data_IF_424458312924
#
_entry.id   IF_424458312924
#
_cell.length_a   1.000
_cell.length_b   1.000
_cell.length_c   1.000
_cell.angle_alpha   90.00
_cell.angle_beta   90.00
_cell.angle_gamma   90.00
#
_symmetry.space_group_name_H-M   'P 1'
#
loop_
_entity.id
_entity.type
_entity.pdbx_description
1 polymer ?
#
# COMPACT_ATOMS: atom_id res chain seq x y z
N UNK A 1 -3.81 -42.92 22.73
CA UNK A 1 -3.88 -42.36 21.69
C UNK A 1 -2.98 -41.70 21.46
N UNK A 2 -2.01 -41.39 20.94
CA UNK A 2 -0.60 -40.84 20.97
C UNK A 2 -0.41 -40.02 19.50
N UNK A 3 -0.65 -38.50 19.12
CA UNK A 3 -0.90 -38.03 18.00
C UNK A 3 0.58 -37.73 17.72
N UNK A 4 1.42 -37.44 16.76
CA UNK A 4 2.68 -37.49 16.52
C UNK A 4 2.70 -35.84 15.97
N UNK A 5 3.51 -34.94 16.08
CA UNK A 5 3.70 -33.64 15.64
C UNK A 5 4.68 -33.70 14.56
N UNK A 6 4.48 -33.71 13.84
CA UNK A 6 5.55 -33.44 12.43
C UNK A 6 6.45 -31.79 12.39
N UNK A 7 8.16 -32.17 12.02
CA UNK A 7 8.73 -30.94 12.52
C UNK A 7 8.56 -29.96 11.00
N UNK A 8 9.13 -29.00 11.27
CA UNK A 8 8.70 -27.91 10.71
C UNK A 8 9.83 -27.65 9.46
N UNK A 9 10.76 -28.89 9.33
CA UNK A 9 11.86 -28.74 8.44
C UNK A 9 11.55 -28.68 7.21
N UNK A 10 10.50 -29.49 6.62
CA UNK A 10 10.06 -29.38 5.07
C UNK A 10 9.47 -28.45 4.42
N UNK A 11 9.13 -27.61 4.79
CA UNK A 11 8.64 -25.83 4.48
C UNK A 11 10.10 -25.19 3.65
N UNK A 12 11.12 -25.37 4.30
CA UNK A 12 11.86 -24.26 3.88
C UNK A 12 12.70 -24.74 2.59
N UNK A 13 12.77 -26.07 2.34
CA UNK A 13 13.30 -27.03 1.18
C UNK A 13 12.92 -26.80 -0.12
N UNK A 14 11.00 -26.51 0.53
CA UNK A 14 10.36 -26.33 -0.52
C UNK A 14 10.28 -24.84 -1.54
N UNK A 15 10.56 -24.08 -0.85
CA UNK A 15 10.42 -22.28 -1.12
C UNK A 15 11.75 -22.01 -2.14
N UNK A 16 13.29 -22.77 -1.43
CA UNK A 16 14.74 -22.54 -2.02
C UNK A 16 14.80 -23.34 -3.52
N UNK A 17 13.66 -24.03 -3.84
CA UNK A 17 13.29 -25.17 -4.81
C UNK A 17 12.37 -24.00 -5.71
N UNK A 18 11.69 -23.73 -5.59
CA UNK A 18 10.61 -22.99 -6.22
C UNK A 18 11.40 -21.82 -6.66
N UNK A 19 11.93 -20.48 -6.17
CA UNK A 19 12.83 -19.31 -6.25
C UNK A 19 13.81 -19.68 -7.40
N UNK A 20 14.35 -20.93 -7.66
CA UNK A 20 15.61 -21.26 -8.81
C UNK A 20 14.56 -21.34 -10.21
N UNK A 21 13.75 -21.93 -10.16
CA UNK A 21 13.15 -22.47 -11.62
C UNK A 21 12.28 -21.18 -11.57
N UNK A 22 11.67 -20.40 -10.92
CA UNK A 22 10.91 -18.96 -11.59
C UNK A 22 11.95 -18.00 -12.13
N UNK A 23 13.47 -17.86 -11.70
CA UNK A 23 14.21 -17.18 -11.95
C UNK A 23 15.06 -17.66 -13.44
N UNK A 24 15.23 -18.87 -14.07
CA UNK A 24 15.73 -19.43 -15.13
C UNK A 24 14.79 -19.22 -15.84
N UNK A 25 13.09 -19.38 -15.85
CA UNK A 25 12.11 -19.30 -16.53
C UNK A 25 12.02 -17.67 -17.25
N UNK A 26 12.18 -16.82 -16.07
CA UNK A 26 12.10 -15.11 -16.70
C UNK A 26 13.29 -14.79 -17.65
N UNK A 27 14.90 -15.18 -17.24
CA UNK A 27 15.94 -14.96 -17.68
C UNK A 27 15.55 -15.77 -19.45
N UNK A 28 15.09 -17.18 -19.59
CA UNK A 28 14.90 -17.78 -21.04
C UNK A 28 13.68 -16.55 -21.73
N UNK A 29 12.66 -16.09 -21.53
CA UNK A 29 11.85 -15.13 -21.66
C UNK A 29 12.13 -14.46 -22.26
N UNK A 30 12.93 -13.60 -21.55
CA UNK A 30 13.75 -12.28 -21.71
C UNK A 30 14.62 -11.95 -22.75
N UNK A 31 15.67 -13.16 -22.91
CA UNK A 31 16.46 -14.20 -23.42
C UNK A 31 15.74 -14.13 -24.88
N UNK A 32 14.93 -14.41 -25.31
CA UNK A 32 13.74 -14.93 -26.73
C UNK A 32 13.31 -14.13 -26.94
N UNK A 33 12.91 -13.40 -26.32
CA UNK A 33 12.33 -11.36 -26.69
C UNK A 33 13.39 -10.81 -27.31
N UNK A 34 14.52 -10.56 -26.67
CA UNK A 34 16.07 -9.69 -27.71
C UNK A 34 16.90 -10.75 -27.98
N UNK A 35 16.76 -12.14 -28.87
CA UNK A 35 17.40 -12.66 -29.59
C UNK A 35 16.03 -13.35 -30.97
N UNK A 36 15.07 -12.39 -30.65
CA UNK A 36 14.13 -13.83 -31.63
C UNK A 36 13.48 -12.42 -32.73
N UNK A 37 14.20 -12.20 -33.76
CA UNK A 37 13.40 -11.48 -35.23
C UNK A 37 12.69 -10.79 -35.17
N UNK A 38 13.39 -9.13 -35.39
CA UNK A 38 12.94 -7.90 -35.98
C UNK A 38 12.78 -8.63 -37.63
N UNK A 39 12.02 -8.55 -37.89
CA UNK A 39 11.35 -8.60 -39.84
C UNK A 39 9.97 -8.05 -40.05
N UNK A 40 9.77 -6.85 -40.42
CA UNK A 40 8.67 -6.17 -40.73
C UNK A 40 8.11 -6.85 -41.68
N UNK A 41 6.72 -6.88 -42.05
CA UNK A 41 5.17 -7.54 -42.89
C UNK A 41 5.67 -6.87 -44.41
N UNK A 42 6.19 -7.84 -44.72
CA UNK A 42 6.01 -7.61 -46.60
C UNK A 42 4.38 -7.81 -46.74
N UNK A 43 4.53 -6.49 -47.92
CA UNK A 43 2.76 -6.03 -48.19
C UNK A 43 2.45 -7.29 -49.74
N UNK A 44 1.71 -7.90 -50.02
CA UNK A 44 1.19 -8.23 -51.09
C UNK A 44 1.16 -7.76 -52.39
N UNK A 45 1.96 -8.15 -53.40
CA UNK A 45 2.07 -7.59 -54.79
C UNK A 45 0.67 -7.71 -55.59
N UNK A 46 0.75 -6.07 -56.29
CA UNK A 46 -0.39 -5.97 -57.38
C UNK A 46 -0.39 -6.96 -58.52
N UNK A 47 -1.31 -7.80 -58.71
CA UNK A 47 -1.68 -8.10 -60.12
C UNK A 47 -1.89 -7.30 -60.88
N UNK A 48 -1.21 -7.39 -62.22
CA UNK A 48 -1.16 -6.90 -63.63
C UNK A 48 -1.86 -7.73 -64.03
N UNK A 49 -3.47 -7.63 -64.97
CA UNK A 49 -4.06 -8.50 -66.13
C UNK A 49 -3.17 -7.24 -67.05
N UNK A 50 -2.96 -8.42 -68.03
CA UNK A 50 -2.76 -7.76 -69.35
C UNK A 50 -3.90 -8.40 -70.55
N UNK A 51 -4.88 -7.42 -70.89
CA UNK A 51 -5.61 -7.25 -71.68
C UNK A 51 -5.12 -8.37 -73.33
N UNK A 52 -4.46 -8.79 -73.82
CA UNK A 52 -4.62 -9.09 -75.37
C UNK A 52 -5.95 -9.10 -75.92
N UNK A 53 -6.11 -7.65 -76.89
CA UNK A 53 -6.45 -7.82 -77.89
C UNK A 53 -6.50 -8.71 -79.31
N UNK A 54 -7.28 -9.31 -79.98
CA UNK A 54 -6.90 -9.93 -81.33
C UNK A 54 -7.08 -9.00 -82.37
N UNK A 55 -5.76 -8.11 -82.80
CA UNK A 55 -5.53 -7.75 -83.47
C UNK A 55 -5.26 -8.79 -85.06
N UNK A 56 -4.74 -10.00 -84.93
CA UNK A 56 -4.32 -10.58 -85.67
C UNK A 56 -5.23 -11.23 -86.60
N UNK A 57 -5.29 -10.43 -88.01
CA UNK A 57 -5.94 -10.52 -89.53
C UNK A 57 -6.22 -12.19 -89.88
N UNK A 58 -6.82 -12.39 -90.77
CA UNK A 58 -6.92 -11.23 -91.82
C UNK A 58 -8.93 -11.37 -92.75
N UNK A 59 -9.11 -10.24 -93.52
CA UNK A 59 -10.29 -11.09 -94.70
C UNK A 59 -8.89 -11.10 -95.82
N UNK A 60 -10.24 -11.77 -96.66
CA UNK A 60 -10.17 -12.09 -97.86
C UNK A 60 -11.80 -11.79 -98.74
N UNK A 61 -12.07 -11.03 -99.73
CA UNK A 61 -11.52 -10.89 -100.94
C UNK A 61 -12.94 -11.94 -101.69
N UNK A 62 -13.19 -11.22 -102.86
CA UNK A 62 -14.53 -10.34 -103.76
C UNK A 62 -14.29 -12.00 -104.64
N UNK A 63 -15.57 -12.29 -105.43
CA UNK A 63 -15.25 -12.27 -106.78
C UNK A 63 -16.85 -12.23 -107.69
N UNK A 64 -17.20 -11.65 -108.29
CA UNK A 64 -17.97 -11.33 -109.33
C UNK A 64 -17.76 -12.25 -110.63
N UNK A 65 -18.90 -13.09 -110.73
CA UNK A 65 -18.79 -13.71 -112.61
C UNK A 65 -20.36 -13.02 -113.37
N UNK A 66 -19.75 -12.61 -114.65
CA UNK A 66 -20.84 -11.70 -115.10
C UNK A 66 -21.13 -12.81 -116.52
N UNK A 67 -22.17 -12.06 -117.39
CA UNK A 67 -22.21 -13.00 -118.76
C UNK A 67 -23.62 -13.92 -118.53
N UNK A 68 -24.54 -14.09 -120.14
CA UNK A 68 -24.49 -13.17 -120.85
C UNK A 68 -25.90 -13.35 -121.61
N UNK A 69 -26.13 -11.73 -122.71
CA UNK A 69 -27.33 -12.29 -123.19
C UNK A 69 -27.73 -12.83 -124.54
N UNK A 70 -28.72 -13.49 -124.74
CA UNK A 70 -29.17 -13.50 -126.34
C UNK A 70 -30.68 -13.13 -126.68
N UNK A 71 -30.78 -12.37 -127.09
CA UNK A 71 -32.81 -12.22 -127.79
C UNK A 71 -32.28 -12.82 -129.65
N UNK A 72 -33.70 -13.33 -129.33
CA UNK A 72 -34.21 -13.17 -130.94
C UNK A 72 -35.58 -13.02 -131.09
N UNK A 73 -36.27 -13.20 -132.84
CA UNK A 73 -37.00 -11.91 -133.07
C UNK A 73 -38.16 -12.47 -133.88
N UNK A 74 -39.35 -11.73 -133.51
CA UNK A 74 -40.11 -11.15 -134.33
C UNK A 74 -41.04 -12.75 -135.17
N UNK A 75 -42.12 -12.92 -135.31
CA UNK A 75 -43.01 -12.41 -136.40
C UNK A 75 -44.72 -11.95 -136.22
N UNK A 76 -45.22 -11.17 -136.99
CA UNK A 76 -46.72 -10.64 -137.31
C UNK A 76 -46.86 -10.28 -138.29
N UNK A 77 -48.44 -10.19 -138.60
CA UNK A 77 -48.90 -10.96 -140.59
C UNK A 77 -49.30 -9.72 -141.27
N UNK A 78 -49.31 -9.98 -142.32
CA UNK A 78 -49.86 -9.01 -143.51
C UNK A 78 -51.05 -10.29 -144.45
N UNK A 79 -52.45 -9.67 -144.42
CA UNK A 79 -53.15 -10.01 -145.07
C UNK A 79 -53.15 -9.99 -146.91
N UNK A 80 -53.48 -10.89 -147.87
CA UNK A 80 -53.68 -10.63 -148.83
C UNK A 80 -55.08 -10.63 -149.34
N UNK A 81 -56.00 -9.53 -150.17
CA UNK A 81 -56.79 -10.01 -150.57
C UNK A 81 -57.12 -8.86 -151.74
N UNK A 82 -57.57 -9.37 -153.00
CA UNK A 82 -57.63 -8.81 -154.30
C UNK A 82 -58.51 -9.90 -155.27
N UNK A 83 -59.47 -9.09 -155.71
CA UNK A 83 -60.43 -9.73 -156.68
C UNK A 83 -60.56 -9.32 -158.58
N UNK A 84 -61.25 -9.52 -159.23
CA UNK A 84 -61.13 -10.57 -160.64
C UNK A 84 -60.74 -10.11 -161.65
N UNK A 85 -60.12 -10.65 -162.93
CA UNK A 85 -59.70 -10.18 -164.35
C UNK A 85 -61.09 -10.41 -165.11
N UNK A 86 -61.44 -9.37 -165.98
CA UNK A 86 -62.48 -9.64 -167.15
C UNK A 86 -61.63 -9.05 -168.36
N UNK A 87 -61.85 -9.79 -169.80
CA UNK A 87 -61.31 -9.13 -170.90
C UNK A 87 -61.92 -7.70 -171.57
N UNK A 88 -61.48 -6.78 -172.06
CA UNK A 88 -61.98 -6.30 -173.35
C UNK A 88 -61.76 -6.57 -174.76
N UNK A 89 -62.96 -6.43 -175.34
CA UNK A 89 -62.56 -6.35 -177.03
C UNK A 89 -62.03 -5.36 -177.70
N UNK A 90 -61.57 -5.39 -178.74
CA UNK A 90 -61.25 -4.36 -179.44
C UNK A 90 -61.51 -2.99 -179.73
N UNK A 91 -60.74 -2.57 -179.96
CA UNK A 91 -60.65 -0.66 -180.02
C UNK A 91 -61.56 -0.20 -181.41
N UNK A 92 -62.48 0.72 -181.16
CA UNK A 92 -62.43 2.08 -182.31
C UNK A 92 -61.67 3.33 -182.09
N UNK A 93 -60.43 3.70 -182.75
CA UNK A 93 -59.61 4.89 -182.78
C UNK A 93 -59.96 6.32 -181.97
N UNK A 94 -59.62 6.62 -180.84
CA UNK A 94 -59.77 7.98 -180.44
C UNK A 94 -58.82 9.11 -181.14
N UNK A 95 -59.53 10.25 -181.74
CA UNK A 95 -58.33 11.46 -182.26
C UNK A 95 -57.05 12.36 -181.31
N UNK A 96 -56.03 12.46 -181.79
CA UNK A 96 -54.97 12.84 -180.96
C UNK A 96 -55.74 14.25 -179.92
N UNK A 97 -56.69 14.96 -179.86
CA UNK A 97 -57.56 16.06 -178.70
C UNK A 97 -57.06 15.41 -177.28
N UNK A 98 -57.52 14.12 -177.39
CA UNK A 98 -58.20 13.85 -175.86
C UNK A 98 -57.15 13.50 -175.24
N UNK A 99 -55.86 13.00 -175.44
CA UNK A 99 -54.60 12.95 -174.91
C UNK A 99 -54.27 13.86 -174.56
N UNK A 100 -53.83 14.77 -174.52
CA UNK A 100 -53.52 16.16 -173.84
C UNK A 100 -53.77 16.77 -172.54
N UNK A 101 -55.85 16.40 -172.67
CA UNK A 101 -56.42 17.24 -171.57
C UNK A 101 -56.15 16.02 -170.35
N UNK A 102 -56.16 14.43 -170.52
CA UNK A 102 -56.03 13.75 -169.51
C UNK A 102 -54.76 13.79 -169.09
N UNK A 103 -53.71 14.31 -169.56
CA UNK A 103 -52.13 14.12 -168.79
C UNK A 103 -51.96 15.33 -167.78
N UNK A 104 -52.80 16.82 -168.26
CA UNK A 104 -52.71 17.79 -167.04
C UNK A 104 -53.73 17.49 -165.50
N UNK A 105 -54.24 16.56 -165.99
CA UNK A 105 -55.04 16.27 -164.96
C UNK A 105 -54.59 15.17 -163.98
N UNK A 106 -53.58 14.90 -164.24
CA UNK A 106 -52.95 13.69 -163.96
C UNK A 106 -51.34 14.11 -162.68
N UNK A 107 -51.05 15.41 -163.45
CA UNK A 107 -49.76 16.15 -162.98
C UNK A 107 -50.42 16.55 -162.09
N UNK A 108 -51.31 17.61 -161.64
CA UNK A 108 -52.25 18.15 -160.64
C UNK A 108 -52.56 16.97 -159.28
N UNK A 109 -53.10 16.10 -160.07
CA UNK A 109 -53.49 14.81 -159.05
C UNK A 109 -52.19 14.65 -157.83
N UNK A 110 -51.05 14.45 -158.60
CA UNK A 110 -49.93 13.87 -158.15
C UNK A 110 -49.16 14.95 -157.23
N UNK A 111 -49.47 16.53 -157.59
CA UNK A 111 -48.82 17.77 -156.34
C UNK A 111 -49.48 17.80 -155.36
N UNK A 112 -51.10 17.69 -155.18
CA UNK A 112 -51.89 17.73 -154.24
C UNK A 112 -51.43 16.39 -153.38
N UNK A 113 -51.28 15.00 -153.69
CA UNK A 113 -50.89 14.18 -153.14
C UNK A 113 -49.82 14.04 -152.30
N UNK A 114 -48.79 14.59 -153.46
CA UNK A 114 -47.35 14.90 -152.36
C UNK A 114 -47.91 16.29 -151.45
N UNK A 115 -48.42 17.09 -151.47
CA UNK A 115 -48.73 18.19 -150.77
C UNK A 115 -49.13 17.44 -149.24
N UNK A 116 -50.36 16.35 -149.29
CA UNK A 116 -51.04 15.91 -148.39
C UNK A 116 -50.10 15.34 -147.44
N UNK A 117 -49.32 14.45 -147.89
CA UNK A 117 -48.37 13.42 -147.49
C UNK A 117 -47.39 14.19 -146.60
N UNK A 118 -46.73 15.57 -147.16
CA UNK A 118 -45.82 16.60 -146.35
C UNK A 118 -46.43 17.18 -145.35
N UNK A 119 -47.88 17.35 -145.14
CA UNK A 119 -48.83 17.89 -144.07
C UNK A 119 -48.55 16.52 -143.11
N UNK A 120 -48.88 15.59 -143.31
CA UNK A 120 -49.33 14.43 -142.62
C UNK A 120 -47.41 13.81 -141.76
N UNK A 121 -46.44 13.99 -142.82
CA UNK A 121 -45.23 13.86 -142.39
C UNK A 121 -44.85 15.25 -140.90
N UNK A 122 -45.41 16.02 -141.26
CA UNK A 122 -45.25 17.21 -140.78
C UNK A 122 -46.00 17.23 -138.89
N UNK A 123 -47.08 16.64 -139.29
CA UNK A 123 -48.41 16.44 -138.10
C UNK A 123 -47.70 14.80 -137.14
N UNK A 124 -47.05 14.49 -137.80
CA UNK A 124 -46.80 12.88 -137.27
C UNK A 124 -45.03 13.39 -136.20
N UNK A 125 -44.14 14.22 -137.06
CA UNK A 125 -43.28 14.75 -136.20
C UNK A 125 -43.23 15.18 -134.98
N UNK A 126 -44.25 16.92 -135.04
CA UNK A 126 -44.38 17.36 -133.98
C UNK A 126 -45.21 16.38 -133.23
N UNK A 127 -45.99 15.54 -133.06
CA UNK A 127 -46.70 14.87 -132.15
C UNK A 127 -45.68 13.53 -131.75
N UNK A 128 -44.64 13.32 -132.54
CA UNK A 128 -43.44 12.32 -131.99
C UNK A 128 -42.58 13.62 -130.66
N UNK A 129 -42.29 14.68 -131.10
CA UNK A 129 -41.53 15.63 -130.69
C UNK A 129 -42.14 16.01 -129.04
N UNK A 130 -43.78 16.18 -129.17
CA UNK A 130 -44.31 16.21 -128.26
C UNK A 130 -44.44 15.36 -126.92
N UNK A 131 -44.63 13.87 -127.42
CA UNK A 131 -44.36 12.62 -126.58
C UNK A 131 -42.98 12.95 -125.75
N UNK A 132 -41.95 12.71 -126.52
CA UNK A 132 -40.47 13.13 -126.17
C UNK A 132 -40.46 14.47 -125.18
N UNK A 133 -40.60 15.43 -125.48
CA UNK A 133 -40.56 16.38 -124.21
C UNK A 133 -41.51 15.77 -123.21
N UNK A 134 -42.89 15.29 -123.21
CA UNK A 134 -43.66 15.34 -122.25
C UNK A 134 -43.01 13.82 -121.33
N UNK A 135 -42.43 13.23 -121.77
CA UNK A 135 -41.95 11.80 -121.43
C UNK A 135 -40.26 12.32 -120.66
N UNK A 136 -39.49 13.14 -121.29
CA UNK A 136 -38.83 13.72 -120.73
C UNK A 136 -38.50 14.56 -119.18
N UNK A 137 -39.61 15.61 -119.23
CA UNK A 137 -40.20 16.39 -118.43
C UNK A 137 -40.98 15.32 -117.06
N UNK A 138 -41.55 14.57 -117.38
CA UNK A 138 -42.18 13.37 -116.16
C UNK A 138 -40.62 12.66 -115.33
N UNK A 139 -39.83 12.34 -116.39
CA UNK A 139 -38.74 11.79 -116.09
C UNK A 139 -37.94 12.44 -115.20
N UNK A 140 -37.50 13.48 -115.39
CA UNK A 140 -37.02 14.67 -114.52
C UNK A 140 -37.82 15.11 -113.31
N UNK A 141 -38.94 15.43 -113.70
CA UNK A 141 -39.75 15.40 -112.35
C UNK A 141 -40.12 14.13 -110.81
N UNK A 142 -40.02 13.29 -111.64
CA UNK A 142 -39.47 11.52 -110.97
C UNK A 142 -38.30 11.49 -110.33
N UNK A 143 -37.28 11.87 -111.05
CA UNK A 143 -35.57 12.16 -110.34
C UNK A 143 -35.89 12.74 -109.41
N UNK A 144 -36.51 14.24 -109.65
CA UNK A 144 -36.43 15.34 -108.86
C UNK A 144 -36.99 14.75 -107.36
N UNK A 145 -38.11 14.34 -107.59
CA UNK A 145 -38.56 13.61 -106.32
C UNK A 145 -38.08 13.04 -105.42
N UNK A 146 -37.72 12.02 -106.09
CA UNK A 146 -36.66 10.95 -105.70
C UNK A 146 -35.72 11.36 -104.67
N UNK A 147 -34.67 12.54 -105.77
CA UNK A 147 -33.62 12.80 -104.60
C UNK A 147 -33.94 13.80 -103.45
N UNK A 148 -35.01 14.73 -103.35
CA UNK A 148 -35.79 15.41 -102.31
C UNK A 148 -36.32 14.51 -101.07
N UNK A 149 -37.12 13.39 -101.74
CA UNK A 149 -37.44 12.51 -100.40
C UNK A 149 -36.18 11.73 -99.79
N UNK A 150 -35.08 11.53 -100.55
CA UNK A 150 -33.75 10.64 -99.79
C UNK A 150 -32.89 11.35 -99.00
N UNK A 151 -32.97 12.57 -99.59
CA UNK A 151 -32.49 13.92 -98.52
C UNK A 151 -32.86 14.43 -97.39
N UNK A 152 -34.61 14.39 -97.55
CA UNK A 152 -35.47 14.45 -95.98
C UNK A 152 -34.87 13.41 -95.14
N UNK A 153 -35.04 12.09 -95.91
CA UNK A 153 -34.87 10.80 -94.81
C UNK A 153 -33.35 10.73 -94.35
N UNK A 154 -32.47 11.01 -95.02
CA UNK A 154 -31.43 11.22 -94.36
C UNK A 154 -30.78 12.48 -93.33
N UNK A 155 -31.10 13.31 -94.02
CA UNK A 155 -31.36 14.45 -92.42
C UNK A 155 -32.50 14.41 -91.55
N UNK A 156 -33.00 13.56 -91.76
CA UNK A 156 -34.45 13.24 -90.31
C UNK A 156 -33.15 12.17 -89.81
N UNK A 157 -32.58 11.02 -90.22
CA UNK A 157 -32.05 9.85 -89.50
C UNK A 157 -30.97 10.48 -88.59
N UNK A 158 -30.26 11.72 -89.54
CA UNK A 158 -28.81 11.84 -88.29
C UNK A 158 -29.90 12.94 -87.72
N UNK A 159 -30.28 13.70 -87.58
CA UNK A 159 -30.65 14.70 -86.35
C UNK A 159 -31.23 13.89 -85.41
N UNK A 160 -31.98 11.96 -85.34
CA UNK A 160 -32.42 11.22 -84.57
C UNK A 160 -31.32 10.71 -83.94
N UNK A 161 -29.88 10.25 -84.89
CA UNK A 161 -28.41 9.89 -84.06
C UNK A 161 -27.77 10.70 -83.02
N UNK A 162 -28.36 12.27 -83.74
CA UNK A 162 -27.75 13.20 -82.85
C UNK A 162 -28.06 13.68 -81.91
N UNK A 163 -29.69 13.54 -81.55
CA UNK A 163 -30.38 13.85 -80.45
C UNK A 163 -30.03 12.75 -79.71
N UNK A 164 -30.21 10.91 -79.73
CA UNK A 164 -29.94 10.08 -79.11
C UNK A 164 -28.74 10.25 -78.68
N UNK A 165 -27.86 10.29 -79.36
CA UNK A 165 -26.25 10.06 -78.60
C UNK A 165 -26.27 11.68 -77.33
N UNK A 166 -26.32 12.53 -77.56
CA UNK A 166 -26.33 13.64 -76.72
C UNK A 166 -27.40 13.25 -75.66
N UNK A 167 -28.43 12.94 -75.81
CA UNK A 167 -29.15 12.60 -74.38
C UNK A 167 -28.52 11.21 -73.93
N UNK A 168 -28.19 10.36 -75.05
CA UNK A 168 -27.15 8.87 -73.81
C UNK A 168 -26.08 9.67 -73.09
N UNK A 169 -25.02 10.99 -73.75
CA UNK A 169 -24.12 11.38 -72.82
C UNK A 169 -24.64 12.11 -72.08
N UNK A 170 -25.94 13.32 -72.16
CA UNK A 170 -26.20 13.66 -70.81
C UNK A 170 -26.61 13.04 -69.39
N UNK A 171 -27.16 11.64 -69.85
CA UNK A 171 -27.76 11.10 -68.92
C UNK A 171 -26.38 9.79 -68.19
N UNK A 172 -25.58 9.62 -68.96
CA UNK A 172 -24.26 9.00 -68.28
C UNK A 172 -23.63 9.87 -67.82
N UNK A 173 -23.37 11.27 -67.98
CA UNK A 173 -22.66 12.16 -67.53
C UNK A 173 -23.34 12.71 -66.04
N UNK A 174 -24.77 12.96 -65.78
CA UNK A 174 -25.35 13.14 -64.49
C UNK A 174 -25.45 11.25 -63.66
N UNK A 175 -25.56 10.26 -64.47
CA UNK A 175 -24.79 9.47 -63.52
C UNK A 175 -23.81 9.13 -62.68
N UNK A 176 -23.28 9.73 -63.68
CA UNK A 176 -20.99 9.66 -62.68
C UNK A 176 -21.17 11.04 -61.43
N UNK A 177 -22.02 12.27 -61.74
CA UNK A 177 -21.35 13.14 -61.20
C UNK A 177 -22.60 12.61 -59.63
N UNK A 178 -23.74 12.06 -60.03
CA UNK A 178 -24.40 11.61 -59.00
C UNK A 178 -23.76 10.52 -58.04
N UNK A 179 -23.01 9.58 -58.51
CA UNK A 179 -22.43 8.52 -58.06
C UNK A 179 -21.47 9.16 -57.15
N UNK A 180 -20.22 9.54 -57.92
CA UNK A 180 -19.50 10.48 -57.53
C UNK A 180 -19.65 11.55 -55.75
N UNK A 181 -20.92 11.93 -55.97
CA UNK A 181 -21.26 12.39 -54.90
C UNK A 181 -21.84 12.03 -53.66
N UNK A 182 -22.63 10.85 -54.25
CA UNK A 182 -23.03 9.96 -53.08
C UNK A 182 -21.94 9.32 -52.17
N UNK A 183 -20.58 8.60 -53.28
CA UNK A 183 -19.79 8.59 -52.40
C UNK A 183 -18.59 9.14 -51.85
N UNK A 184 -18.74 10.92 -52.01
CA UNK A 184 -17.97 11.60 -51.20
C UNK A 184 -18.71 11.93 -50.29
N UNK A 185 -20.09 11.89 -50.32
CA UNK A 185 -20.66 11.96 -49.09
C UNK A 185 -20.41 10.73 -47.97
N UNK A 186 -20.70 9.60 -48.35
CA UNK A 186 -20.16 8.28 -47.64
C UNK A 186 -19.00 8.11 -46.91
N UNK A 187 -17.62 8.47 -47.58
CA UNK A 187 -16.60 8.66 -47.53
C UNK A 187 -16.57 9.86 -46.32
N UNK A 188 -17.17 10.94 -46.22
CA UNK A 188 -17.49 12.01 -45.32
C UNK A 188 -18.11 11.45 -44.21
N UNK A 189 -18.88 11.03 -44.02
CA UNK A 189 -19.92 10.29 -42.66
C UNK A 189 -19.22 9.36 -42.16
N UNK A 190 -18.41 8.57 -43.09
CA UNK A 190 -17.73 7.52 -42.20
C UNK A 190 -16.33 7.93 -41.47
N UNK A 191 -15.83 8.96 -42.03
CA UNK A 191 -14.50 10.01 -41.44
C UNK A 191 -14.67 10.70 -40.30
N UNK A 192 -16.03 11.59 -40.52
CA UNK A 192 -16.38 11.88 -39.10
C UNK A 192 -17.05 11.19 -38.01
N UNK A 193 -17.96 9.82 -38.36
CA UNK A 193 -17.87 8.96 -37.37
C UNK A 193 -17.09 8.10 -36.59
N UNK A 194 -16.19 8.24 -37.69
CA UNK A 194 -14.51 7.39 -36.95
C UNK A 194 -13.83 8.35 -35.96
N UNK A 195 -13.78 9.75 -36.23
CA UNK A 195 -13.24 10.51 -35.52
C UNK A 195 -13.64 11.08 -34.38
N UNK A 196 -15.12 11.06 -34.37
CA UNK A 196 -16.17 11.39 -33.25
C UNK A 196 -15.83 10.31 -32.66
N UNK A 197 -15.62 8.88 -32.12
CA UNK A 197 -15.54 7.71 -31.69
C UNK A 197 -14.45 7.85 -30.84
N UNK A 198 -12.81 7.86 -31.75
CA UNK A 198 -11.98 8.06 -31.78
C UNK A 198 -11.79 9.07 -29.93
N UNK A 199 -12.27 10.24 -29.99
CA UNK A 199 -12.65 11.25 -29.16
C UNK A 199 -13.09 10.73 -28.26
N UNK A 200 -14.73 10.50 -28.23
CA UNK A 200 -14.73 9.51 -27.14
C UNK A 200 -14.15 8.33 -26.59
N UNK A 201 -13.53 7.69 -26.89
CA UNK A 201 -12.65 6.71 -26.39
C UNK A 201 -11.43 7.12 -26.03
N UNK A 202 -10.91 8.36 -26.59
CA UNK A 202 -9.93 9.07 -25.70
C UNK A 202 -10.25 9.76 -24.71
N UNK A 203 -11.65 10.79 -24.54
CA UNK A 203 -12.10 11.28 -23.21
C UNK A 203 -12.65 10.25 -22.34
N UNK A 204 -12.80 9.02 -22.49
CA UNK A 204 -13.00 8.02 -21.66
C UNK A 204 -11.91 7.17 -20.92
N UNK A 205 -11.00 7.33 -21.86
CA UNK A 205 -9.32 6.36 -21.24
C UNK A 205 -8.90 7.54 -20.22
N UNK A 206 -8.85 9.10 -20.64
CA UNK A 206 -8.19 9.82 -19.89
C UNK A 206 -8.86 9.74 -18.28
N UNK A 207 -10.53 10.19 -18.59
CA UNK A 207 -11.20 10.33 -17.42
C UNK A 207 -11.18 8.58 -16.48
N UNK A 208 -10.84 7.84 -17.21
CA UNK A 208 -10.87 6.38 -16.32
C UNK A 208 -9.35 6.76 -15.65
N UNK A 209 -8.32 6.81 -16.02
CA UNK A 209 -6.92 7.20 -15.19
C UNK A 209 -7.19 8.21 -14.93
N UNK A 210 -7.20 9.32 -14.60
CA UNK A 210 -6.92 10.53 -13.86
C UNK A 210 -7.86 10.20 -12.39
N UNK A 211 -9.18 9.45 -12.78
CA UNK A 211 -10.11 9.19 -11.35
C UNK A 211 -9.16 7.66 -10.68
N UNK A 212 -8.74 6.57 -11.19
CA UNK A 212 -7.59 5.89 -10.65
C UNK A 212 -6.52 6.46 -9.84
N UNK A 213 -5.73 7.19 -10.41
CA UNK A 213 -4.46 7.87 -9.74
C UNK A 213 -5.46 8.80 -8.82
N UNK A 214 -6.29 9.91 -8.99
CA UNK A 214 -6.90 10.24 -7.32
C UNK A 214 -7.25 9.28 -6.67
N UNK A 215 -7.83 8.64 -6.66
CA UNK A 215 -8.23 7.40 -6.37
C UNK A 215 -6.74 6.63 -5.53
N UNK A 216 -5.89 6.56 -6.22
CA UNK A 216 -4.67 5.64 -5.43
C UNK A 216 -4.07 6.82 -4.72
N UNK A 217 -3.62 8.09 -5.11
CA UNK A 217 -3.28 8.99 -4.05
C UNK A 217 -4.02 9.04 -3.31
N UNK A 218 -4.91 8.96 -3.01
CA UNK A 218 -5.95 9.25 -1.88
C UNK A 218 -5.90 8.14 -0.77
N UNK A 219 -5.86 7.22 -1.24
CA UNK A 219 -5.59 5.82 -0.31
C UNK A 219 -4.45 5.56 0.67
N UNK A 220 -3.34 6.36 -0.36
CA UNK A 220 -1.71 6.34 -0.27
C UNK A 220 -1.99 7.13 0.86
N UNK A 221 -2.42 8.75 1.02
CA UNK A 221 -2.14 9.36 1.96
C UNK A 221 -2.99 9.04 3.46
N UNK A 222 -4.11 8.90 3.39
CA UNK A 222 -5.12 8.06 4.46
C UNK A 222 -4.10 7.13 4.94
N UNK A 223 -3.41 5.89 4.23
CA UNK A 223 -2.57 5.31 4.92
C UNK A 223 -1.98 5.45 5.75
N UNK A 224 -0.71 6.46 5.17
CA UNK A 224 0.34 6.98 5.45
C UNK A 224 0.11 7.54 6.60
N UNK A 225 -0.94 8.37 6.76
CA UNK A 225 -1.48 9.71 7.92
C UNK A 225 -1.65 8.40 8.62
N UNK A 226 -2.58 7.47 8.79
CA UNK A 226 -2.71 6.53 9.68
C UNK A 226 -1.69 6.04 10.63
N UNK A 227 -0.70 5.05 9.34
CA UNK A 227 0.12 4.45 10.28
C UNK A 227 1.69 5.84 11.20
N UNK A 228 1.34 7.06 10.65
CA UNK A 228 2.50 7.99 11.33
C UNK A 228 1.70 8.45 12.81
N UNK A 229 0.12 8.41 12.92
CA UNK A 229 -0.76 8.41 14.28
C UNK A 229 -0.81 7.39 15.30
N UNK A 230 -0.81 6.30 14.43
CA UNK A 230 -0.36 5.12 15.12
C UNK A 230 0.77 4.81 15.88
N UNK A 231 1.95 5.04 15.15
CA UNK A 231 3.49 5.38 16.02
C UNK A 231 3.61 6.24 16.59
N UNK A 232 3.23 7.56 16.13
CA UNK A 232 3.17 8.57 17.53
C UNK A 232 2.36 8.13 18.91
N UNK A 233 1.25 7.52 18.68
CA UNK A 233 0.34 7.14 19.79
C UNK A 233 1.52 5.70 20.75
N UNK A 234 2.02 4.86 19.96
CA UNK A 234 2.85 4.01 20.77
C UNK A 234 4.28 4.22 21.32
N UNK A 235 5.17 4.89 20.58
CA UNK A 235 6.07 5.97 21.16
C UNK A 235 5.42 7.08 22.19
N UNK A 236 4.20 7.62 22.17
CA UNK A 236 4.35 8.37 23.12
C UNK A 236 3.37 7.64 24.84
N UNK A 237 2.74 6.24 24.47
CA UNK A 237 2.20 5.25 25.11
C UNK A 237 4.03 4.50 25.84
N UNK A 238 4.70 4.48 25.61
CA UNK A 238 5.85 3.45 25.93
C UNK A 238 6.61 4.76 26.61
N UNK A 239 6.86 5.57 26.42
CA UNK A 239 7.12 7.03 26.75
C UNK A 239 6.79 7.14 28.17
N UNK A 240 5.27 6.86 28.33
CA UNK A 240 4.63 7.38 29.82
C UNK A 240 4.76 6.24 30.66
N UNK A 241 5.01 4.58 30.12
CA UNK A 241 5.37 3.84 30.81
C UNK A 241 6.68 4.02 31.41
N UNK A 242 6.90 3.92 30.74
CA UNK A 242 8.71 4.54 31.32
C UNK A 242 8.79 5.26 32.03
N UNK A 243 8.71 6.35 31.44
CA UNK A 243 8.52 7.21 33.14
C UNK A 243 8.01 7.20 34.01
N UNK A 244 6.90 6.21 34.58
CA UNK A 244 6.03 5.75 35.38
C UNK A 244 6.72 5.00 36.26
N UNK A 245 7.11 3.66 35.48
CA UNK A 245 8.06 2.72 35.99
C UNK A 245 9.54 3.06 37.02
N UNK A 246 10.20 3.98 36.02
CA UNK A 246 11.20 4.66 36.88
C UNK A 246 11.07 5.82 38.02
N UNK A 247 10.02 6.04 37.70
CA UNK A 247 9.39 6.98 39.25
C UNK A 247 9.12 6.13 40.20
N UNK A 248 7.81 5.19 39.49
CA UNK A 248 8.10 4.10 41.05
C UNK A 248 8.90 3.34 41.58
N UNK A 249 10.35 2.60 40.53
CA UNK A 249 11.51 2.47 41.06
C UNK A 249 12.49 3.61 42.36
N UNK A 250 12.44 5.01 41.72
CA UNK A 250 13.01 5.69 42.36
C UNK A 250 12.51 5.63 44.58
N UNK A 251 10.87 6.27 44.16
CA UNK A 251 10.22 6.36 45.04
C UNK A 251 10.12 4.76 45.89
N UNK A 252 10.06 3.59 45.05
CA UNK A 252 10.23 2.43 46.94
C UNK A 252 11.83 2.72 47.02
N UNK A 253 13.09 2.72 46.14
CA UNK A 253 14.42 3.01 46.62
C UNK A 253 14.70 4.41 47.71
N UNK A 254 14.03 5.29 47.73
CA UNK A 254 13.83 6.30 48.53
C UNK A 254 13.23 5.64 49.68
N UNK A 255 12.15 5.33 49.69
CA UNK A 255 11.44 4.48 50.84
C UNK A 255 12.24 3.29 51.36
N UNK A 256 12.83 2.45 50.83
CA UNK A 256 13.92 1.23 51.75
C UNK A 256 14.78 2.24 52.16
N UNK A 257 15.44 3.18 51.41
CA UNK A 257 16.80 3.93 52.32
C UNK A 257 16.32 4.36 53.37
N UNK A 258 15.10 5.80 53.58
CA UNK A 258 14.51 6.12 54.68
C UNK A 258 14.27 4.75 55.99
N UNK A 259 13.58 3.48 55.66
CA UNK A 259 13.35 2.81 56.65
C UNK A 259 14.23 1.89 57.00
N UNK A 260 15.38 1.78 56.65
CA UNK A 260 17.13 1.35 56.90
C UNK A 260 17.42 2.35 57.60
N UNK A 261 17.67 3.20 57.56
CA UNK A 261 17.81 4.59 58.04
C UNK A 261 17.86 4.68 59.86
N UNK A 262 16.55 4.55 59.46
CA UNK A 262 15.53 4.67 60.85
C UNK A 262 15.71 4.09 61.61
N UNK A 263 15.49 2.42 60.99
CA UNK A 263 15.78 1.34 61.78
C UNK A 263 17.21 0.99 62.80
N UNK A 264 18.30 1.57 61.82
CA UNK A 264 19.87 2.07 61.96
C UNK A 264 19.83 2.94 63.70
N UNK A 265 18.96 3.77 63.46
CA UNK A 265 19.15 5.06 64.45
C UNK A 265 18.81 4.06 65.48
N UNK A 266 17.37 4.07 65.47
CA UNK A 266 16.48 2.62 66.50
C UNK A 266 17.16 1.96 67.14
N UNK A 267 17.96 0.74 66.94
CA UNK A 267 19.08 0.11 66.98
C UNK A 267 20.53 0.06 67.92
N UNK A 268 20.97 1.93 67.05
CA UNK A 268 22.07 2.35 68.17
C UNK A 268 21.42 3.18 69.33
N UNK A 269 20.48 3.63 69.41
CA UNK A 269 19.99 4.54 70.70
C UNK A 269 19.32 3.43 71.98
N UNK A 270 19.01 2.68 70.68
CA UNK A 270 18.38 1.02 71.86
C UNK A 270 19.89 0.85 72.76
N UNK A 271 21.22 0.16 71.84
CA UNK A 271 21.90 -0.07 72.37
C UNK A 271 22.68 0.75 73.19
N UNK A 272 22.85 2.05 73.01
CA UNK A 272 23.05 3.78 73.73
C UNK A 272 22.69 3.46 75.38
N UNK A 273 21.44 2.92 75.03
CA UNK A 273 20.73 3.05 76.34
C UNK A 273 20.71 1.64 77.07
N UNK A 274 20.84 0.66 76.41
CA UNK A 274 21.32 -0.73 77.45
C UNK A 274 22.38 -0.30 78.11
N UNK A 275 23.20 -0.06 77.36
CA UNK A 275 24.72 0.20 77.94
C UNK A 275 25.36 0.91 78.91
N UNK A 276 24.12 1.92 78.71
CA UNK A 276 24.53 3.34 80.07
C UNK A 276 23.71 2.59 81.29
N UNK A 277 22.35 1.91 81.02
CA UNK A 277 21.79 1.49 82.19
C UNK A 277 22.86 0.00 82.94
N UNK A 278 23.35 -0.69 81.68
CA UNK A 278 24.23 -1.81 82.50
C UNK A 278 24.93 -1.47 83.27
N UNK A 279 26.22 -0.03 82.53
CA UNK A 279 27.29 0.85 83.61
C UNK A 279 26.48 1.08 84.81
N UNK A 280 25.67 2.02 84.66
CA UNK A 280 25.07 2.27 85.95
C UNK A 280 24.75 1.86 86.90
N UNK A 281 23.97 0.18 86.52
CA UNK A 281 23.99 -0.91 87.56
C UNK A 281 25.23 -1.14 88.37
N UNK A 282 26.23 -1.36 87.60
CA UNK A 282 27.34 -2.25 87.62
C UNK A 282 28.10 -0.68 88.98
N UNK A 283 27.88 -0.02 88.59
CA UNK A 283 28.69 1.20 89.21
C UNK A 283 27.99 1.08 90.84
N UNK A 284 26.86 1.11 91.15
CA UNK A 284 25.78 0.67 91.91
C UNK A 284 25.93 -0.46 92.75
N UNK A 285 26.38 -1.27 92.44
CA UNK A 285 26.16 -2.61 93.02
C UNK A 285 27.63 -2.37 93.86
N UNK A 286 28.71 -2.08 92.91
CA UNK A 286 30.27 -1.96 93.33
C UNK A 286 29.88 -0.83 94.76
N UNK A 287 29.32 0.16 94.40
CA UNK A 287 29.80 0.97 95.86
C UNK A 287 28.31 0.40 96.90
N UNK A 288 27.87 -0.46 96.74
CA UNK A 288 26.64 -1.17 97.69
C UNK A 288 27.54 -2.17 98.35
N UNK A 289 28.23 -2.62 97.43
CA UNK A 289 29.88 -3.72 98.13
C UNK A 289 30.75 -2.98 98.63
N UNK A 290 31.58 -2.17 98.44
CA UNK A 290 32.39 -1.57 99.09
C UNK A 290 31.91 -0.87 100.63
N UNK A 291 30.40 0.14 100.46
CA UNK A 291 29.82 0.29 101.93
C UNK A 291 29.43 -1.42 102.57
N UNK A 292 29.34 -2.11 102.40
CA UNK A 292 29.05 -3.35 103.28
C UNK A 292 29.90 -3.72 103.79
N UNK A 293 31.58 -3.77 103.06
CA UNK A 293 32.38 -4.26 103.24
C UNK A 293 33.41 -3.37 104.69
N UNK A 294 33.53 -2.30 104.14
CA UNK A 294 33.71 -0.88 105.04
C UNK A 294 32.60 -1.37 106.71
N UNK A 295 31.32 -1.44 106.45
CA UNK A 295 30.46 -1.55 107.80
C UNK A 295 31.56 -2.68 108.87
N UNK A 296 31.60 -4.30 107.93
CA UNK A 296 31.87 -5.30 108.09
C UNK A 296 32.98 -4.80 108.69
N UNK A 297 34.22 -4.48 108.02
CA UNK A 297 35.39 -4.18 109.02
C UNK A 297 35.32 -3.44 110.15
N UNK A 298 34.54 -1.92 110.31
CA UNK A 298 34.34 -1.47 111.18
C UNK A 298 33.55 -2.21 112.77
N UNK A 299 32.51 -3.27 112.10
CA UNK A 299 32.28 -4.19 113.71
C UNK A 299 32.95 -5.09 113.85
N UNK A 300 34.06 -5.72 112.98
CA UNK A 300 34.88 -6.24 113.25
C UNK A 300 35.68 -5.53 114.26
N UNK A 301 36.96 -4.92 113.87
CA UNK A 301 37.83 -3.55 114.64
C UNK A 301 36.81 -3.32 116.45
N UNK A 302 35.59 -2.89 116.38
CA UNK A 302 34.69 -2.53 117.29
C UNK A 302 34.46 -3.90 118.55
N UNK A 303 34.83 -4.97 117.63
CA UNK A 303 34.46 -6.07 118.61
C UNK A 303 35.87 -6.74 119.29
N UNK A 304 37.32 -6.70 117.90
CA UNK A 304 38.28 -6.84 118.66
C UNK A 304 38.65 -5.91 119.80
N UNK A 305 38.27 -5.07 119.87
CA UNK A 305 38.64 -3.38 121.02
C UNK A 305 37.53 -4.27 122.01
N UNK A 306 36.75 -4.81 121.99
CA UNK A 306 36.29 -4.97 123.35
C UNK A 306 36.31 -6.48 123.83
N UNK A 307 36.98 -7.26 122.68
CA UNK A 307 37.79 -8.46 123.74
C UNK A 307 38.78 -8.05 123.84
N UNK A 308 39.65 -7.41 123.54
CA UNK A 308 41.07 -7.20 124.04
C UNK A 308 40.80 -6.03 125.48
N UNK A 309 39.65 -5.37 125.57
CA UNK A 309 38.96 -4.78 126.55
C UNK A 309 38.85 -6.08 127.69
N UNK A 310 38.15 -6.76 127.34
CA UNK A 310 37.79 -7.93 128.23
C UNK A 310 38.97 -8.63 128.81
N UNK A 311 39.94 -9.17 127.93
CA UNK A 311 41.00 -9.67 128.44
C UNK A 311 41.58 -8.72 129.24
N UNK A 312 41.81 -7.48 129.43
CA UNK A 312 42.81 -6.56 130.23
C UNK A 312 41.80 -6.47 131.18
N UNK A 313 40.54 -6.40 131.16
CA UNK A 313 40.17 -6.46 132.67
C UNK A 313 40.08 -7.44 133.53
N UNK A 314 40.26 -8.96 133.07
CA UNK A 314 40.76 -10.22 133.49
C UNK A 314 41.82 -10.20 134.44
N UNK A 315 42.78 -9.30 133.34
CA UNK A 315 44.26 -9.20 134.05
C UNK A 315 44.17 -8.64 135.27
N UNK A 316 43.37 -7.15 135.10
CA UNK A 316 43.00 -6.45 136.71
C UNK A 316 42.42 -6.94 137.77
N UNK A 317 41.36 -7.89 137.42
CA UNK A 317 40.90 -8.83 138.48
C UNK A 317 41.64 -9.45 139.03
N UNK A 318 42.47 -10.12 138.30
CA UNK A 318 43.98 -11.13 138.57
C UNK A 318 44.99 -10.51 139.62
N UNK A 319 45.19 -9.16 139.19
CA UNK A 319 46.10 -8.22 139.77
C UNK A 319 45.59 -7.96 141.06
N UNK A 320 44.63 -7.55 141.27
CA UNK A 320 43.49 -7.05 142.55
C UNK A 320 44.01 -8.62 143.79
N UNK A 321 43.75 -9.58 143.38
CA UNK A 321 43.45 -10.91 143.64
C UNK A 321 45.32 -11.01 144.10
N UNK A 322 45.92 -10.67 143.53
CA UNK A 322 47.30 -11.10 144.22
C UNK A 322 47.41 -10.43 145.44
N UNK A 323 47.10 -9.33 145.24
CA UNK A 323 47.38 -8.07 145.86
C UNK A 323 46.63 -8.36 147.26
N UNK A 324 45.18 -9.19 147.31
CA UNK A 324 44.11 -8.96 148.39
C UNK A 324 44.47 -9.72 149.35
N UNK A 325 44.34 -9.15 150.79
CA UNK A 325 45.00 -9.80 152.08
C UNK A 325 43.02 -10.15 152.40
N UNK A 326 43.02 -11.23 152.30
CA UNK A 326 41.36 -11.43 152.75
C UNK A 326 41.39 -11.70 154.48
N UNK A 327 40.45 -10.77 155.38
CA UNK A 327 40.28 -10.97 156.69
C UNK A 327 39.81 -12.41 156.70
N UNK A 328 40.70 -12.45 158.05
CA UNK A 328 40.26 -14.13 158.86
C UNK A 328 38.66 -14.39 159.40
N UNK A 329 38.03 -13.46 159.77
CA UNK A 329 36.57 -13.43 159.77
C UNK A 329 35.52 -13.47 158.51
N UNK A 330 36.18 -13.08 157.12
CA UNK A 330 35.42 -12.80 156.36
C UNK A 330 35.34 -14.15 155.35
N UNK A 331 35.40 -15.06 155.42
CA UNK A 331 35.84 -16.33 154.62
C UNK A 331 33.51 -16.86 153.96
N UNK A 332 33.77 -16.82 152.79
CA UNK A 332 32.30 -17.15 152.16
C UNK A 332 31.53 -15.57 152.19
N UNK A 333 31.90 -14.51 152.36
CA UNK A 333 31.51 -13.44 151.95
C UNK A 333 31.86 -12.71 150.87
N UNK A 334 30.96 -11.99 150.04
CA UNK A 334 31.14 -11.62 148.62
C UNK A 334 31.27 -10.00 148.75
N UNK A 335 31.66 -9.05 147.99
CA UNK A 335 32.37 -7.65 147.47
C UNK A 335 32.56 -7.44 146.54
N UNK A 336 31.40 -6.64 145.95
CA UNK A 336 31.71 -5.55 144.47
C UNK A 336 32.55 -4.40 144.59
N UNK A 337 33.77 -4.40 143.82
CA UNK A 337 33.88 -3.46 143.49
C UNK A 337 34.42 -2.92 141.85
N UNK A 338 33.91 -1.49 141.90
CA UNK A 338 33.58 -0.66 141.06
C UNK A 338 35.19 -0.01 140.85
N UNK A 339 35.99 -0.05 139.71
CA UNK A 339 36.57 0.51 139.12
C UNK A 339 36.99 1.22 138.29
N UNK A 340 37.50 2.50 137.86
CA UNK A 340 37.61 3.99 137.29
C UNK A 340 38.86 4.26 137.12
N UNK A 341 39.81 4.20 135.82
CA UNK A 341 41.00 3.90 135.70
C UNK A 341 41.30 4.99 135.07
N UNK A 342 42.62 5.99 134.73
CA UNK A 342 42.64 6.68 133.71
C UNK A 342 44.13 6.14 132.63
N UNK A 343 44.38 6.87 131.42
CA UNK A 343 44.71 6.29 130.80
C UNK A 343 46.31 5.39 130.80
N UNK A 344 46.79 5.93 132.09
CA UNK A 344 47.95 5.22 133.07
C UNK A 344 47.84 4.18 133.27
N UNK A 345 46.26 3.90 133.89
CA UNK A 345 46.36 2.50 134.48
C UNK A 345 46.67 2.85 135.80
N UNK A 346 46.43 4.17 136.31
CA UNK A 346 46.64 4.84 138.22
C UNK A 346 44.82 4.50 138.48
N UNK A 347 44.79 4.50 139.72
CA UNK A 347 43.23 4.38 140.27
C UNK A 347 43.02 5.61 140.20
N UNK A 348 41.76 6.24 139.76
CA UNK A 348 40.93 6.94 140.07
C UNK A 348 39.93 7.17 140.69
N UNK A 349 38.87 6.27 140.77
CA UNK A 349 38.16 6.08 141.77
C UNK A 349 37.70 4.82 142.41
N UNK A 350 37.12 4.27 143.13
CA UNK A 350 37.09 2.68 143.94
C UNK A 350 36.08 2.97 144.52
N UNK A 351 35.04 2.13 144.19
CA UNK A 351 33.60 2.32 145.18
C UNK A 351 33.43 0.82 145.36
N UNK A 352 33.38 0.39 146.49
CA UNK A 352 33.58 -0.80 147.14
C UNK A 352 32.38 -1.20 147.48
N UNK A 353 30.99 -2.20 147.32
CA UNK A 353 30.06 -2.67 147.95
C UNK A 353 30.89 -3.83 148.81
N UNK A 354 30.15 -3.82 150.02
CA UNK A 354 30.20 -5.12 151.05
C UNK A 354 29.39 -4.57 152.01
N UNK A 355 28.90 -6.01 152.82
CA UNK A 355 28.21 -5.87 153.56
C UNK A 355 29.48 -5.68 155.12
N UNK A 356 30.73 -6.60 155.07
CA UNK A 356 31.21 -6.63 155.94
C UNK A 356 32.60 -5.13 155.26
N UNK A 357 33.01 -4.50 156.83
CA UNK A 357 33.42 -2.86 156.98
C UNK A 357 35.20 -3.48 156.32
N UNK A 358 35.21 -4.47 157.03
CA UNK A 358 36.92 -5.08 157.25
C UNK A 358 37.01 -5.40 155.27
N UNK A 359 36.60 -6.69 155.09
CA UNK A 359 36.39 -6.89 153.47
C UNK A 359 36.37 -5.20 152.63
N UNK A 360 35.30 -4.51 152.61
CA UNK A 360 35.26 -3.23 152.25
C UNK A 360 36.70 -2.56 152.11
N UNK A 361 37.37 -2.15 153.34
CA UNK A 361 38.69 -1.29 153.59
C UNK A 361 39.79 -2.57 152.86
N UNK A 362 39.71 -3.98 153.13
CA UNK A 362 40.60 -4.89 152.28
C UNK A 362 40.92 -4.67 151.12
N UNK A 363 39.36 -4.64 150.63
CA UNK A 363 39.38 -4.25 148.48
C UNK A 363 39.51 -3.37 148.03
N UNK A 364 39.45 -2.62 149.02
CA UNK A 364 39.74 -0.80 148.89
C UNK A 364 41.29 -0.70 148.77
N UNK A 365 41.81 -1.28 149.66
CA UNK A 365 43.56 -1.58 149.82
C UNK A 365 44.32 -2.13 148.64
N UNK A 366 43.86 -2.89 148.70
CA UNK A 366 43.89 -4.22 146.95
C UNK A 366 44.14 -3.91 145.51
N UNK A 367 43.27 -3.02 145.73
CA UNK A 367 42.55 -2.11 144.57
C UNK A 367 43.81 -1.00 144.35
N UNK A 368 44.25 -0.12 144.98
CA UNK A 368 45.03 0.87 145.28
C UNK A 368 46.39 0.17 145.27
N UNK A 369 46.53 -0.67 146.21
CA UNK A 369 48.20 -1.54 145.77
C UNK A 369 48.90 -2.32 144.24
N UNK A 370 47.47 -2.76 143.74
CA UNK A 370 47.65 -3.28 142.73
C UNK A 370 47.87 -2.26 141.09
N UNK A 371 48.01 -1.17 141.25
CA UNK A 371 47.77 0.01 140.63
C UNK A 371 49.57 0.27 140.56
N UNK A 372 50.13 0.50 139.12
CA UNK A 372 49.54 0.98 138.05
C UNK A 372 48.76 -1.07 137.22
N UNK A 373 47.84 -0.47 136.78
CA UNK A 373 47.26 -1.79 135.85
C UNK A 373 47.58 -1.36 134.70
N UNK A 374 47.62 -2.74 133.57
CA UNK A 374 48.14 -2.67 132.38
C UNK A 374 47.47 -2.22 131.60
N UNK A 375 47.43 -1.27 131.27
CA UNK A 375 46.28 -0.38 129.97
C UNK A 375 47.03 -1.07 128.67
N UNK A 376 45.55 -1.80 127.99
CA UNK A 376 45.61 -2.15 126.37
C UNK A 376 46.29 -0.98 125.50
N UNK A 377 47.25 -1.24 124.94
CA UNK A 377 47.59 -0.65 123.69
C UNK A 377 46.47 0.29 122.43
N UNK A 378 45.60 -0.69 122.34
CA UNK A 378 44.64 -0.15 121.32
C UNK A 378 43.89 0.88 122.04
N UNK A 379 43.04 2.14 121.26
CA UNK A 379 42.55 3.14 122.21
C UNK A 379 41.24 2.99 122.10
N UNK A 380 40.67 2.19 122.06
CA UNK A 380 39.43 1.99 121.77
C UNK A 380 39.23 1.15 123.45
N UNK A 381 39.60 -0.35 122.86
CA UNK A 381 39.80 -1.24 124.27
C UNK A 381 40.14 -0.68 125.31
N UNK A 382 41.26 0.67 125.59
CA UNK A 382 41.91 1.33 126.64
C UNK A 382 40.33 2.17 127.38
N UNK A 383 39.45 2.76 126.11
CA UNK A 383 38.39 3.47 126.71
C UNK A 383 37.33 2.62 127.43
N UNK A 384 37.39 1.05 126.85
CA UNK A 384 36.48 0.50 127.52
C UNK A 384 36.86 -0.52 128.79
N UNK A 385 38.37 -0.35 128.82
CA UNK A 385 38.76 -1.31 129.82
C UNK A 385 38.75 -0.17 131.52
N UNK A 386 38.96 0.92 131.03
CA UNK A 386 39.32 1.98 131.96
C UNK A 386 37.56 2.19 133.09
N UNK A 387 36.99 1.21 133.13
CA UNK A 387 35.97 1.11 133.97
C UNK A 387 35.60 -0.21 133.75
N UNK A 388 35.79 -0.87 134.99
CA UNK A 388 35.50 -2.23 135.51
C UNK A 388 34.74 -2.80 136.61
N UNK A 389 33.65 -3.32 136.85
CA UNK A 389 33.28 -4.08 137.78
C UNK A 389 33.64 -5.54 138.40
N UNK A 390 34.11 -5.68 139.55
CA UNK A 390 34.46 -7.24 139.56
C UNK A 390 34.06 -7.29 140.93
N UNK A 391 33.64 -9.05 141.12
CA UNK A 391 33.07 -9.40 142.66
C UNK A 391 34.47 -10.31 142.82
N UNK A 392 34.35 -10.12 144.32
CA UNK A 392 35.47 -10.74 145.11
C UNK A 392 34.36 -11.84 146.04
N UNK A 393 35.38 -13.05 146.18
CA UNK A 393 34.84 -14.08 147.45
C UNK A 393 35.86 -14.36 148.05
N UNK A 394 35.89 -14.12 149.44
CA UNK A 394 36.40 -14.76 150.62
C UNK A 394 36.59 -16.27 150.00
N UNK A 395 37.53 -16.87 149.78
CA UNK A 395 38.04 -18.62 150.03
C UNK A 395 38.66 -18.98 151.30
#
# INVERSE_FOLDING_TARGET
MKKFQKPPFQQKQNAIALGFTLGVHVVAIVGLLYLGMSKPLEQPKKLTTTLVKPEDLPKQIDSETTAENQAEEIQGPIVDDTLPQNLPATPSQPTEQQLAAEKQKAEQAQQEKLAEQKRQADEASKAKQADADAKAKAEADAKRKADADAKAKAEADAKRKADADAKAKAEADAKRKADADAKRRADADAKAKAEADAKRKADADAKAKAEADAKRKADADAKAKAEADAKAKADADAKRKADADAKAKADADAKRKADADAKAKADADAKRKADADAKAKADADAKAAAAKQAEQEAAQKKAESRRIASTAKRDFEQKIYRSWNIPMDSSGKKATARVTLNDSGAVMSVIVNSADPDMKASIEAAVRSAAPYPMPEDPDARREARSFTSSFTAK
#
